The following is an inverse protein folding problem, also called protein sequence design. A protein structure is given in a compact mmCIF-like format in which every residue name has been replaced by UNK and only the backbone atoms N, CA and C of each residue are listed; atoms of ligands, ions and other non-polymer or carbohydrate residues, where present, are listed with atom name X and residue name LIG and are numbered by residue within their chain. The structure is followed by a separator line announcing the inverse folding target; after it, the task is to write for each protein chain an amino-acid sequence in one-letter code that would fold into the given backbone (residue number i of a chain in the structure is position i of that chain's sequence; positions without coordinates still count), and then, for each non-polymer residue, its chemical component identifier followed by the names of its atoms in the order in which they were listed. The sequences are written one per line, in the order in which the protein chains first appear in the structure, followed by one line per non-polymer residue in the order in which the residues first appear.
data_IF_006993467234
#
_entry.id   IF_006993467234
#
_cell.length_a   1.000
_cell.length_b   1.000
_cell.length_c   1.000
_cell.angle_alpha   90.00
_cell.angle_beta   90.00
_cell.angle_gamma   90.00
#
_symmetry.space_group_name_H-M   'P 1'
#
loop_
_entity.id
_entity.type
_entity.pdbx_description
1 polymer ?
#
# COMPACT_ATOMS: atom_id res chain seq x y z
N UNK A 1 9.24 -27.36 -65.55
CA UNK A 1 9.10 -27.24 -63.89
C UNK A 1 9.79 -26.05 -63.09
N UNK A 2 8.94 -25.44 -62.42
CA UNK A 2 8.97 -24.36 -61.87
C UNK A 2 9.37 -23.90 -60.12
N UNK A 3 10.26 -23.09 -60.13
CA UNK A 3 11.38 -22.86 -58.93
C UNK A 3 10.34 -22.03 -58.43
N UNK A 4 9.50 -21.62 -56.91
CA UNK A 4 9.28 -20.94 -56.62
C UNK A 4 10.52 -20.54 -55.07
N UNK A 5 10.43 -19.17 -55.56
CA UNK A 5 11.19 -18.25 -54.72
C UNK A 5 10.67 -17.56 -53.90
N UNK A 6 11.20 -17.35 -52.46
CA UNK A 6 10.55 -17.41 -51.48
C UNK A 6 10.05 -15.96 -51.22
N UNK A 7 9.49 -15.58 -50.03
CA UNK A 7 9.56 -14.30 -49.15
C UNK A 7 8.95 -14.93 -47.75
N UNK A 8 9.59 -15.05 -46.87
CA UNK A 8 9.49 -15.47 -45.69
C UNK A 8 9.41 -13.71 -45.08
N UNK A 9 8.39 -13.13 -44.61
CA UNK A 9 7.93 -12.00 -44.09
C UNK A 9 8.10 -12.68 -42.42
N UNK A 10 9.01 -11.86 -42.09
CA UNK A 10 9.52 -12.14 -40.40
C UNK A 10 8.52 -10.96 -39.57
N UNK A 11 7.30 -11.54 -38.94
CA UNK A 11 6.10 -10.93 -38.56
C UNK A 11 7.50 -10.72 -36.79
N UNK A 12 7.75 -8.99 -36.77
CA UNK A 12 7.86 -9.11 -35.57
C UNK A 12 7.05 -9.20 -34.33
N UNK A 13 6.82 -10.12 -33.48
CA UNK A 13 5.65 -10.09 -32.93
C UNK A 13 5.78 -8.64 -31.45
N UNK A 14 5.93 -7.51 -31.50
CA UNK A 14 6.02 -6.63 -30.71
C UNK A 14 5.07 -7.31 -29.90
N UNK A 15 5.74 -7.70 -28.43
CA UNK A 15 5.66 -7.76 -27.18
C UNK A 15 5.15 -6.29 -26.41
N UNK A 16 3.85 -6.25 -26.52
CA UNK A 16 3.97 -5.24 -25.53
C UNK A 16 4.12 -5.58 -23.82
N UNK A 17 5.60 -4.91 -23.66
CA UNK A 17 5.20 -5.32 -22.05
C UNK A 17 3.45 -5.00 -21.44
N UNK A 18 2.76 -5.92 -20.73
CA UNK A 18 1.75 -5.60 -20.35
C UNK A 18 2.20 -5.23 -18.82
N UNK A 19 2.02 -3.65 -18.85
CA UNK A 19 1.84 -2.67 -17.60
C UNK A 19 0.91 -3.68 -16.72
N UNK A 20 2.00 -4.08 -15.78
CA UNK A 20 1.15 -5.40 -14.52
C UNK A 20 0.89 -4.27 -13.66
N UNK A 21 -0.25 -3.57 -13.46
CA UNK A 21 -0.93 -3.10 -12.19
C UNK A 21 0.25 -3.64 -10.61
N UNK A 22 0.64 -2.92 -10.24
CA UNK A 22 1.60 -3.12 -8.66
C UNK A 22 0.29 -4.34 -8.43
N UNK A 23 0.59 -5.96 -7.99
CA UNK A 23 0.02 -7.07 -7.86
C UNK A 23 -0.36 -6.55 -6.28
N UNK A 24 -1.21 -6.93 -5.86
CA UNK A 24 -1.56 -7.07 -4.65
C UNK A 24 -1.26 -7.34 -3.67
N UNK A 25 -0.74 -6.90 -2.62
CA UNK A 25 0.05 -7.34 -0.91
C UNK A 25 -0.25 -8.62 -0.88
N UNK A 26 0.40 -9.78 -0.61
CA UNK A 26 0.30 -11.42 -0.68
C UNK A 26 0.19 -11.60 1.07
N UNK A 27 -1.20 -11.01 1.77
CA UNK A 27 -1.51 -11.11 3.12
C UNK A 27 -1.01 -12.83 3.22
N UNK A 28 -0.86 -13.03 4.22
CA UNK A 28 -0.80 -14.95 5.25
C UNK A 28 -2.54 -14.95 5.29
N UNK A 29 -2.59 -16.33 4.35
CA UNK A 29 -3.42 -16.99 4.01
C UNK A 29 -4.07 -17.22 5.80
N UNK A 30 -5.37 -17.83 6.70
CA UNK A 30 -6.40 -16.68 5.36
C UNK A 30 -6.70 -15.32 5.79
N UNK A 31 -6.95 -14.62 4.63
CA UNK A 31 -6.89 -13.36 5.28
C UNK A 31 -8.48 -12.59 4.16
N UNK A 32 -9.29 -12.07 5.20
CA UNK A 32 -10.74 -12.06 5.26
C UNK A 32 -10.46 -9.95 4.79
N UNK A 33 -11.02 -10.12 4.06
CA UNK A 33 -11.33 -8.14 3.90
C UNK A 33 -13.02 -7.82 4.59
N UNK A 34 -12.41 -7.12 5.47
CA UNK A 34 -13.43 -6.38 6.17
C UNK A 34 -14.07 -5.21 5.99
N UNK A 35 -13.11 -4.60 5.61
CA UNK A 35 -13.71 -3.27 5.03
C UNK A 35 -13.00 -3.10 3.75
N UNK A 36 -13.94 -2.16 2.60
CA UNK A 36 -13.46 -1.36 1.72
C UNK A 36 -14.58 -0.10 1.03
N UNK A 37 -13.36 0.57 0.64
CA UNK A 37 -13.90 2.13 0.02
C UNK A 37 -12.94 2.57 -1.00
N UNK A 38 -13.61 3.37 -2.00
CA UNK A 38 -12.54 4.22 -3.10
C UNK A 38 -13.26 5.81 -2.76
N UNK A 39 -12.45 6.39 -3.12
CA UNK A 39 -12.66 8.28 -3.13
C UNK A 39 -12.04 9.08 -3.90
N UNK A 40 -12.74 9.01 -5.00
CA UNK A 40 -12.14 9.47 -6.23
C UNK A 40 -11.88 10.89 -5.72
N UNK A 41 -10.66 11.41 -6.42
CA UNK A 41 -10.32 12.56 -6.23
C UNK A 41 -10.11 13.46 -4.93
N UNK A 42 -9.87 12.14 -4.23
CA UNK A 42 -9.92 12.54 -2.70
C UNK A 42 -8.32 13.53 -2.15
N UNK A 43 -8.17 13.83 -1.30
CA UNK A 43 -6.95 13.79 -0.38
C UNK A 43 -7.29 13.47 0.82
N UNK A 44 -5.84 12.74 0.99
CA UNK A 44 -5.23 11.80 2.28
C UNK A 44 -4.22 12.93 2.64
N UNK A 45 -3.97 12.43 4.36
CA UNK A 45 -3.09 13.08 5.06
C UNK A 45 -1.86 11.53 5.43
N UNK A 46 -0.96 11.35 4.51
CA UNK A 46 0.18 10.80 4.47
C UNK A 46 0.96 10.77 5.48
N UNK A 47 1.53 9.79 6.71
CA UNK A 47 2.28 10.07 7.68
C UNK A 47 3.33 9.72 7.13
N UNK A 48 4.19 10.96 7.11
CA UNK A 48 6.11 10.62 6.91
C UNK A 48 7.30 11.17 8.04
N UNK A 49 6.19 10.93 9.29
CA UNK A 49 7.42 11.03 10.66
C UNK A 49 6.62 10.98 12.02
N UNK A 50 7.71 10.78 12.41
CA UNK A 50 6.84 10.15 14.04
C UNK A 50 5.69 11.55 14.82
N UNK A 51 5.17 10.82 16.07
CA UNK A 51 4.61 12.27 16.41
C UNK A 51 5.96 12.80 17.08
N UNK A 52 6.14 14.27 17.37
CA UNK A 52 6.72 14.78 17.59
C UNK A 52 6.79 16.55 17.39
N UNK A 53 6.52 17.40 18.74
CA UNK A 53 6.29 18.43 19.37
C UNK A 53 4.20 18.81 18.89
N UNK A 54 3.67 17.59 19.27
CA UNK A 54 2.25 17.79 19.35
C UNK A 54 2.02 17.60 17.71
N UNK A 55 2.62 17.14 17.01
CA UNK A 55 1.67 16.92 15.84
C UNK A 55 2.69 15.69 15.10
N UNK A 56 2.16 15.29 13.96
CA UNK A 56 2.22 14.39 13.15
C UNK A 56 3.00 14.87 11.89
N UNK A 57 4.33 14.63 11.50
CA UNK A 57 4.51 15.44 9.83
C UNK A 57 3.71 14.53 8.78
N UNK A 58 3.11 14.92 8.18
CA UNK A 58 2.23 14.31 7.22
C UNK A 58 1.94 14.99 5.34
N UNK A 59 2.24 14.50 4.47
CA UNK A 59 2.41 14.60 3.29
C UNK A 59 0.93 14.66 3.11
N UNK A 60 0.23 15.57 2.30
CA UNK A 60 -1.43 16.00 1.44
C UNK A 60 -1.24 15.18 0.01
N UNK A 61 -1.64 14.16 0.04
CA UNK A 61 -1.55 13.36 -1.64
C UNK A 61 -3.30 13.44 -1.74
N UNK A 62 -3.08 13.85 -3.27
CA UNK A 62 -4.43 13.55 -3.94
C UNK A 62 -4.15 12.36 -4.88
N UNK A 63 -5.59 11.95 -5.12
CA UNK A 63 -5.84 11.28 -6.01
C UNK A 63 -7.40 10.29 -6.10
N UNK A 64 -7.16 9.23 -6.51
CA UNK A 64 -8.11 7.82 -6.42
C UNK A 64 -7.39 7.20 -4.62
N UNK A 65 -8.09 7.27 -3.63
CA UNK A 65 -7.84 6.91 -2.42
C UNK A 65 -8.70 6.03 -2.15
N UNK A 66 -8.10 4.63 -2.06
CA UNK A 66 -8.92 3.21 -1.94
C UNK A 66 -8.27 2.89 -0.43
N UNK A 67 -8.94 2.84 0.14
CA UNK A 67 -8.53 2.12 1.36
C UNK A 67 -9.28 0.93 1.83
N UNK A 68 -8.72 -0.25 2.35
CA UNK A 68 -8.90 -1.48 2.68
C UNK A 68 -8.50 -2.05 4.10
N UNK A 69 -9.40 -2.62 4.95
CA UNK A 69 -9.16 -3.76 6.11
C UNK A 69 -9.04 -4.79 5.65
N UNK A 70 -7.93 -5.71 6.71
CA UNK A 70 -8.04 -7.04 6.30
C UNK A 70 -7.84 -7.58 7.62
N UNK A 71 -8.66 -8.44 8.00
CA UNK A 71 -8.53 -9.55 9.18
C UNK A 71 -7.84 -10.44 8.84
N UNK A 72 -7.20 -11.14 10.03
CA UNK A 72 -5.71 -12.65 9.77
C UNK A 72 -6.40 -13.67 10.64
N UNK A 73 -7.38 -14.59 10.43
CA UNK A 73 -8.12 -14.85 11.53
C UNK A 73 -7.30 -15.93 12.66
N UNK A 74 -5.79 -16.00 12.10
CA UNK A 74 -4.74 -16.58 13.52
C UNK A 74 -4.06 -15.37 14.28
N UNK A 75 -3.64 -15.10 14.77
CA UNK A 75 -2.17 -14.12 15.05
C UNK A 75 -1.14 -14.28 14.32
N UNK A 76 -0.90 -13.53 12.97
CA UNK A 76 -0.61 -13.92 12.08
C UNK A 76 1.43 -13.73 12.03
N UNK A 77 1.91 -14.17 13.15
CA UNK A 77 3.01 -14.17 13.92
C UNK A 77 3.06 -12.67 14.67
N UNK A 78 4.37 -12.14 14.97
CA UNK A 78 4.94 -10.86 15.29
C UNK A 78 4.91 -9.83 14.51
N UNK A 79 3.92 -8.68 14.92
CA UNK A 79 3.39 -8.04 13.83
C UNK A 79 4.81 -7.09 13.18
N UNK A 80 5.99 -7.22 13.47
CA UNK A 80 6.86 -6.47 13.02
C UNK A 80 7.37 -7.49 11.65
N UNK A 81 7.33 -8.96 11.99
CA UNK A 81 7.85 -9.76 11.10
C UNK A 81 6.69 -9.79 9.80
N UNK A 82 5.75 -9.80 10.38
CA UNK A 82 4.29 -9.27 9.12
C UNK A 82 4.61 -8.27 8.76
N UNK A 83 5.07 -6.95 9.15
CA UNK A 83 5.33 -5.84 8.75
C UNK A 83 6.59 -5.73 7.54
N UNK A 84 7.84 -6.62 8.34
CA UNK A 84 8.88 -6.76 7.35
C UNK A 84 8.69 -7.60 5.93
N UNK A 85 7.87 -7.99 5.72
CA UNK A 85 7.32 -9.35 4.84
C UNK A 85 6.89 -8.14 3.87
N UNK A 86 5.36 -7.34 4.11
CA UNK A 86 5.07 -6.57 3.37
C UNK A 86 5.91 -5.25 3.04
N UNK A 87 6.75 -4.75 3.85
CA UNK A 87 8.03 -3.89 3.47
C UNK A 87 8.67 -4.01 2.38
N UNK A 88 9.41 -5.05 2.20
CA UNK A 88 9.48 -6.50 1.10
C UNK A 88 9.07 -5.90 -0.54
N UNK A 89 8.02 -7.06 0.13
CA UNK A 89 6.83 -6.58 -1.34
C UNK A 89 6.20 -5.69 -1.66
N UNK A 90 6.24 -4.32 -1.01
CA UNK A 90 6.56 -3.13 -1.34
C UNK A 90 7.69 -2.66 -2.11
N UNK A 91 9.21 -2.96 -1.45
CA UNK A 91 10.11 -1.78 -2.32
C UNK A 91 10.42 -3.23 -3.42
N UNK A 92 10.01 -4.65 -3.63
CA UNK A 92 9.81 -5.11 -4.88
C UNK A 92 9.00 -4.92 -5.41
N UNK A 93 7.84 -4.30 -5.27
CA UNK A 93 6.75 -3.63 -6.29
C UNK A 93 7.82 -1.97 -6.85
N UNK A 94 8.32 -1.76 -6.77
CA UNK A 94 9.46 -0.52 -6.99
C UNK A 94 8.87 1.17 -6.11
N UNK A 95 8.29 0.63 -5.06
CA UNK A 95 8.16 1.86 -4.05
C UNK A 95 9.15 1.96 -3.53
N UNK A 96 9.56 3.50 -3.19
CA UNK A 96 10.42 4.29 -2.01
C UNK A 96 9.74 4.09 -0.83
N UNK A 97 10.44 3.61 0.13
CA UNK A 97 9.63 3.74 1.41
C UNK A 97 10.35 5.27 2.31
N UNK A 98 8.98 6.08 2.73
CA UNK A 98 8.99 7.31 3.06
C UNK A 98 9.52 7.55 4.78
N UNK A 99 8.83 6.59 5.15
CA UNK A 99 8.78 6.46 6.55
C UNK A 99 7.93 4.69 7.32
N UNK A 100 9.05 4.42 7.74
CA UNK A 100 8.74 3.05 8.57
C UNK A 100 8.71 2.78 10.18
N UNK A 101 7.89 2.90 11.23
CA UNK A 101 8.22 2.97 12.67
C UNK A 101 7.76 1.78 13.18
N UNK A 102 7.99 0.77 14.35
CA UNK A 102 7.34 0.07 15.13
C UNK A 102 6.59 1.55 16.26
N UNK A 103 5.43 0.89 17.04
CA UNK A 103 4.76 1.62 17.69
C UNK A 103 5.05 2.72 18.44
N UNK A 104 6.66 2.60 19.41
CA UNK A 104 7.09 3.21 20.30
C UNK A 104 8.15 4.00 19.84
N UNK A 105 8.67 3.81 18.18
CA UNK A 105 9.13 5.17 17.48
C UNK A 105 8.15 5.82 16.43
N UNK A 106 7.17 5.72 16.53
CA UNK A 106 6.17 5.79 16.11
C UNK A 106 5.39 7.08 16.31
N UNK A 107 5.56 7.01 18.29
CA UNK A 107 5.22 7.76 18.82
C UNK A 107 3.75 7.38 19.85
N UNK A 108 3.44 6.29 19.43
CA UNK A 108 2.32 5.69 20.30
C UNK A 108 0.53 5.91 20.38
N UNK A 109 0.11 5.95 21.04
CA UNK A 109 -0.61 6.87 21.25
C UNK A 109 -1.20 7.74 20.20
N UNK A 110 -0.25 8.98 20.41
CA UNK A 110 -0.72 10.09 20.00
C UNK A 110 -0.58 9.93 18.09
N UNK A 111 0.79 9.22 17.86
CA UNK A 111 0.65 9.05 16.28
C UNK A 111 -0.43 8.24 16.04
N UNK A 112 -0.96 7.02 16.38
CA UNK A 112 -2.89 6.22 16.19
C UNK A 112 -3.77 7.74 16.28
N UNK A 113 -3.64 8.12 16.90
CA UNK A 113 -5.06 9.09 16.54
C UNK A 113 -5.04 10.35 15.46
N UNK A 114 -3.53 10.19 15.22
CA UNK A 114 -3.64 11.68 14.07
C UNK A 114 -3.71 10.39 12.65
N UNK A 115 -3.67 9.28 12.69
CA UNK A 115 -4.40 8.57 11.31
C UNK A 115 -5.16 8.60 11.15
N UNK A 116 -5.94 8.71 9.76
CA UNK A 116 -6.97 7.87 9.27
C UNK A 116 -7.11 6.11 9.26
N UNK A 117 -7.91 6.00 10.13
CA UNK A 117 -8.01 4.08 10.78
C UNK A 117 -9.28 4.09 10.76
N UNK A 118 -10.25 3.09 9.68
CA UNK A 118 -11.14 2.28 9.50
C UNK A 118 -11.54 2.13 11.18
N UNK A 119 -13.15 2.13 11.42
CA UNK A 119 -13.44 2.01 12.81
C UNK A 119 -13.76 0.54 12.91
N UNK A 120 -13.43 0.33 14.34
CA UNK A 120 -14.22 -1.35 14.51
C UNK A 120 -15.83 -1.45 14.56
N UNK A 121 -15.82 -2.72 14.35
CA UNK A 121 -14.80 -4.06 14.13
C UNK A 121 -14.19 -4.60 13.13
N UNK A 122 -13.89 -3.85 12.10
CA UNK A 122 -13.46 -4.04 11.00
C UNK A 122 -11.92 -3.79 10.79
N UNK A 123 -11.30 -2.94 11.52
CA UNK A 123 -10.20 -2.56 11.81
C UNK A 123 -10.02 -2.46 13.47
N UNK A 124 -8.87 -3.45 13.93
CA UNK A 124 -8.21 -3.45 15.10
C UNK A 124 -7.01 -2.44 15.61
N UNK A 125 -6.54 -1.73 16.48
CA UNK A 125 -5.42 -0.99 16.77
C UNK A 125 -4.76 -1.67 18.18
N UNK A 126 -4.04 -1.96 18.66
CA UNK A 126 -3.52 -2.66 19.51
C UNK A 126 -2.21 -1.67 19.79
N UNK A 127 -2.97 -0.24 20.76
CA UNK A 127 -1.99 0.70 20.99
C UNK A 127 -0.55 0.45 21.31
N UNK A 128 -0.17 -1.14 22.22
CA UNK A 128 0.77 -1.48 22.16
C UNK A 128 1.88 -2.49 21.58
N UNK A 129 0.96 -2.58 20.43
CA UNK A 129 1.30 -3.88 19.22
C UNK A 129 1.19 -3.47 17.72
N UNK A 130 1.53 -2.20 17.20
CA UNK A 130 1.25 -1.57 15.89
C UNK A 130 2.59 -1.17 15.02
N UNK A 131 2.86 -1.50 14.11
CA UNK A 131 3.24 -1.54 12.96
C UNK A 131 3.00 -0.47 11.70
N UNK A 132 3.31 0.76 11.60
CA UNK A 132 3.59 1.74 10.45
C UNK A 132 4.57 1.73 9.46
N UNK A 133 4.08 1.81 8.04
CA UNK A 133 4.85 2.02 6.89
C UNK A 133 4.35 3.13 5.80
N UNK A 134 4.60 4.23 5.21
CA UNK A 134 4.39 5.01 4.53
C UNK A 134 5.37 5.02 3.15
N UNK A 135 5.04 5.30 1.87
CA UNK A 135 5.81 4.77 0.83
C UNK A 135 4.92 5.06 -0.31
N UNK A 136 5.71 5.39 -1.24
CA UNK A 136 5.95 6.40 -2.56
C UNK A 136 6.29 5.55 -4.01
N UNK A 137 5.69 5.32 -4.87
CA UNK A 137 5.82 5.06 -6.38
C UNK A 137 5.99 6.06 -7.58
N UNK A 138 6.79 6.36 -8.11
CA UNK A 138 6.93 7.62 -8.93
C UNK A 138 7.00 7.08 -10.22
N UNK A 139 6.29 7.25 -11.13
CA UNK A 139 5.76 6.71 -12.50
C UNK A 139 5.33 7.75 -13.81
N UNK A 140 5.76 7.34 -15.12
CA UNK A 140 5.23 8.50 -16.15
C UNK A 140 3.85 9.15 -16.25
N UNK A 141 2.64 8.10 -15.46
CA UNK A 141 1.73 8.47 -14.99
C UNK A 141 1.12 8.94 -14.08
N UNK A 142 1.99 9.14 -12.80
CA UNK A 142 2.04 10.00 -11.51
C UNK A 142 2.76 9.66 -10.32
N UNK A 143 2.28 9.89 -9.35
CA UNK A 143 3.21 9.40 -7.91
C UNK A 143 1.81 8.57 -7.46
N UNK A 144 2.21 7.05 -7.13
CA UNK A 144 0.85 6.45 -6.44
C UNK A 144 1.68 6.21 -5.24
N UNK A 145 0.81 6.38 -4.11
CA UNK A 145 1.65 6.43 -2.46
C UNK A 145 0.60 5.21 -1.84
N UNK A 146 1.39 5.21 -0.89
CA UNK A 146 1.05 3.65 -0.40
C UNK A 146 0.92 3.90 1.34
N UNK A 147 0.47 3.82 1.98
CA UNK A 147 0.41 3.28 3.76
C UNK A 147 -0.33 1.62 3.80
N UNK A 148 1.03 1.36 4.81
CA UNK A 148 0.46 0.23 5.76
C UNK A 148 -0.03 0.30 7.46
N UNK A 149 -1.03 0.13 7.93
CA UNK A 149 -0.72 0.14 9.24
C UNK A 149 -1.35 -1.87 9.72
N UNK A 150 -0.14 -2.07 10.46
CA UNK A 150 -0.62 -3.75 11.16
C UNK A 150 -0.57 -3.96 12.61
N UNK A 151 -1.52 -4.55 12.89
CA UNK A 151 -1.80 -4.50 14.26
C UNK A 151 -2.50 -6.01 14.57
N UNK A 152 -1.43 -6.50 15.86
CA UNK A 152 -2.35 -7.77 16.32
C UNK A 152 -3.64 -7.53 17.25
N UNK A 153 -4.36 -8.38 18.01
CA UNK A 153 -4.93 -8.82 18.72
C UNK A 153 -4.92 -9.72 19.40
N UNK A 154 -5.62 -10.22 20.53
CA UNK A 154 -5.49 -11.28 20.91
C UNK A 154 -6.76 -12.28 20.23
N UNK A 155 -6.05 -13.20 19.52
CA UNK A 155 -6.74 -14.18 18.54
C UNK A 155 -6.78 -13.80 17.07
N UNK A 156 -6.11 -12.67 16.55
CA UNK A 156 -6.16 -11.89 15.36
C UNK A 156 -5.12 -10.87 14.80
N UNK A 157 -4.85 -10.80 13.80
CA UNK A 157 -3.78 -9.59 12.93
C UNK A 157 -4.89 -9.29 12.30
N UNK A 158 -4.73 -7.60 12.06
CA UNK A 158 -5.42 -7.10 11.28
C UNK A 158 -3.74 -6.22 10.20
N UNK A 159 -4.51 -5.53 9.07
CA UNK A 159 -3.77 -4.70 8.26
C UNK A 159 -4.84 -3.94 7.53
N UNK A 160 -4.39 -2.52 7.50
CA UNK A 160 -4.82 -1.55 6.79
C UNK A 160 -4.26 -1.05 5.30
N UNK A 161 -4.58 -0.81 4.64
CA UNK A 161 -3.25 -0.38 3.41
C UNK A 161 -4.59 0.78 2.73
N UNK A 162 -3.66 1.79 2.51
CA UNK A 162 -4.08 3.24 1.86
C UNK A 162 -3.27 2.94 0.45
N UNK A 163 -4.21 3.12 -0.44
CA UNK A 163 -3.37 3.37 -1.47
C UNK A 163 -4.12 4.89 -2.45
N UNK A 164 -3.52 6.08 -2.66
CA UNK A 164 -3.87 6.90 -3.62
C UNK A 164 -3.25 6.79 -5.28
N UNK A 165 -3.80 6.62 -5.76
CA UNK A 165 -3.45 6.18 -6.98
C UNK A 165 -3.57 7.75 -8.02
N UNK A 166 -2.89 7.89 -8.83
CA UNK A 166 -3.28 9.37 -9.87
C UNK A 166 -4.42 9.29 -10.39
N UNK A 167 -5.30 10.13 -10.42
CA UNK A 167 -6.30 10.78 -11.11
C UNK A 167 -5.72 9.88 -12.50
N UNK A 168 -6.91 9.14 -13.29
CA UNK A 168 -6.12 8.63 -14.96
C UNK A 168 -6.76 9.81 -15.75
N UNK A 169 -6.26 10.93 -15.01
CA UNK A 169 -6.80 12.36 -16.10
C UNK A 169 -6.07 13.47 -15.44
N UNK A 170 -4.92 14.06 -15.77
CA UNK A 170 -4.27 14.97 -15.17
C UNK A 170 -3.21 15.59 -16.48
N UNK A 171 -3.78 16.61 -17.25
CA UNK A 171 -2.69 16.93 -18.60
C UNK A 171 -1.38 17.15 -18.00
N UNK A 172 -0.25 17.11 -18.34
CA UNK A 172 1.24 17.64 -18.09
C UNK A 172 1.00 19.13 -18.30
N UNK A 173 1.78 19.88 -17.39
CA UNK A 173 1.53 21.13 -18.01
C UNK A 173 2.04 21.48 -19.06
#
# INVERSE_FOLDING_TARGET
MRIFAGAIAALLLLADPLLAAPGPLNLPAPANRTYSTERPGSTYSLAIGPWKDSWVKTLQVTGNVVIESWRLPSRGGETGALMAELARQVADAGFEILFQCAQDVCGGFDFRFALEVVPEPAMHVDLGDYQYLAARKVSPEGTEYLSLLVSNSPGAGFVQIVRVLPDGSDPAP
#
